data_IF_480058026920
#
_entry.id   IF_480058026920
#
_cell.length_a   1.000
_cell.length_b   1.000
_cell.length_c   1.000
_cell.angle_alpha   90.00
_cell.angle_beta   90.00
_cell.angle_gamma   90.00
#
_symmetry.space_group_name_H-M   'P 1'
#
loop_
_entity.id
_entity.type
_entity.pdbx_description
1 polymer ?
#
# COMPACT_ATOMS: atom_id res chain seq x y z
N UNK A 1 19.82 -20.11 -5.44
CA UNK A 1 19.00 -19.73 -6.79
C UNK A 1 18.15 -18.47 -5.70
N UNK A 2 18.59 -16.89 -5.92
CA UNK A 2 17.68 -15.75 -5.49
C UNK A 2 15.71 -15.65 -5.74
N UNK A 3 15.52 -15.50 -4.93
CA UNK A 3 14.03 -16.20 -4.95
C UNK A 3 13.13 -14.57 -4.50
N UNK A 4 12.41 -14.41 -5.58
CA UNK A 4 11.26 -13.38 -5.53
C UNK A 4 10.36 -12.99 -4.73
N UNK A 5 10.05 -12.12 -4.26
CA UNK A 5 8.97 -12.42 -3.12
C UNK A 5 8.31 -10.63 -3.36
N UNK A 6 6.86 -10.93 -3.50
CA UNK A 6 5.79 -10.31 -3.14
C UNK A 6 5.35 -9.50 -2.01
N UNK A 7 5.32 -8.06 -1.28
CA UNK A 7 4.64 -8.00 -0.06
C UNK A 7 3.66 -6.92 -0.52
N UNK A 8 2.54 -7.90 -0.14
CA UNK A 8 1.01 -7.08 -0.03
C UNK A 8 0.06 -6.71 0.93
N UNK A 9 -0.17 -5.61 1.05
CA UNK A 9 -1.44 -5.60 2.26
C UNK A 9 -2.69 -6.77 1.51
N UNK A 10 -3.24 -7.02 2.59
CA UNK A 10 -4.34 -8.15 2.65
C UNK A 10 -5.29 -7.40 3.07
N UNK A 11 -5.48 -6.07 3.66
CA UNK A 11 -7.13 -5.30 4.41
C UNK A 11 -7.47 -3.98 3.26
N UNK A 12 -7.56 -3.26 3.81
CA UNK A 12 -8.05 -1.72 3.37
C UNK A 12 -6.40 -1.21 3.36
N UNK A 13 -5.09 -1.34 3.16
CA UNK A 13 -4.14 -0.90 4.00
C UNK A 13 -3.68 -0.82 5.59
N UNK A 14 -3.03 0.26 5.76
CA UNK A 14 -1.96 0.31 6.85
C UNK A 14 -1.66 -1.00 7.60
N UNK A 15 -1.64 -1.78 7.11
CA UNK A 15 -1.32 -3.01 7.75
C UNK A 15 -0.28 -3.32 8.57
N UNK A 16 0.95 -2.05 8.49
CA UNK A 16 2.19 -2.11 8.86
C UNK A 16 3.49 -2.88 7.64
N UNK A 17 2.84 -2.64 6.52
CA UNK A 17 3.79 -3.33 5.84
C UNK A 17 5.46 -3.24 5.61
N UNK A 18 5.35 -1.23 5.62
CA UNK A 18 6.56 -0.67 6.19
C UNK A 18 8.04 -1.85 6.81
N UNK A 19 7.80 -1.88 7.96
CA UNK A 19 8.34 -2.61 8.83
C UNK A 19 8.49 -4.43 8.63
N UNK A 20 7.74 -4.83 7.67
CA UNK A 20 8.04 -6.08 7.11
C UNK A 20 9.35 -6.30 6.12
N UNK A 21 8.82 -5.38 5.26
CA UNK A 21 9.61 -4.92 4.18
C UNK A 21 11.14 -4.30 4.54
N UNK A 22 11.55 -3.50 5.91
CA UNK A 22 12.61 -3.63 6.19
C UNK A 22 13.08 -4.28 6.73
N UNK A 23 12.50 -5.91 7.56
CA UNK A 23 13.05 -6.39 8.46
C UNK A 23 13.50 -7.50 7.29
N UNK A 24 13.05 -7.59 6.23
CA UNK A 24 13.50 -8.82 5.07
C UNK A 24 14.09 -8.34 4.48
N UNK A 25 14.49 -6.69 4.04
CA UNK A 25 15.31 -6.34 3.35
C UNK A 25 16.86 -6.82 3.64
N UNK A 26 17.41 -7.21 4.61
CA UNK A 26 18.76 -7.65 4.76
C UNK A 26 19.04 -9.34 3.39
N UNK A 27 17.90 -10.01 3.04
CA UNK A 27 18.50 -10.55 2.41
C UNK A 27 17.72 -10.40 0.97
N UNK A 28 17.94 -8.92 0.23
CA UNK A 28 17.59 -8.79 -0.87
C UNK A 28 18.90 -7.95 -1.71
N UNK A 29 19.30 -8.26 -2.54
CA UNK A 29 19.80 -7.15 -3.72
C UNK A 29 19.16 -5.89 -3.99
N UNK A 30 17.92 -5.66 -4.21
CA UNK A 30 16.92 -5.11 -4.78
C UNK A 30 15.33 -5.06 -4.38
N UNK A 31 14.91 -3.61 -4.11
CA UNK A 31 13.32 -3.42 -3.67
C UNK A 31 12.48 -2.56 -4.75
N UNK A 32 11.76 -2.99 -5.14
CA UNK A 32 10.80 -2.56 -6.20
C UNK A 32 9.28 -2.37 -5.39
N UNK A 33 9.30 -0.86 -6.05
CA UNK A 33 7.85 -0.31 -5.80
C UNK A 33 6.99 -0.39 -7.71
N UNK A 34 6.12 -1.18 -7.49
CA UNK A 34 4.93 -1.23 -8.44
C UNK A 34 4.09 -0.53 -8.88
N UNK A 35 3.31 0.09 -7.54
CA UNK A 35 1.98 0.86 -7.60
C UNK A 35 1.89 1.80 -6.85
N UNK A 36 1.00 2.41 -7.05
CA UNK A 36 0.39 3.65 -6.06
C UNK A 36 1.34 4.73 -6.62
N UNK A 37 1.32 5.58 -5.57
CA UNK A 37 1.89 6.99 -5.60
C UNK A 37 2.53 7.32 -4.00
N UNK A 38 2.64 9.07 -4.41
CA UNK A 38 2.92 9.50 -3.05
C UNK A 38 1.49 9.48 -1.96
N UNK A 39 0.52 8.58 -2.26
CA UNK A 39 -0.52 8.76 -0.90
C UNK A 39 -0.62 7.28 -0.11
N UNK A 40 0.78 6.69 -0.50
CA UNK A 40 1.12 5.62 0.77
C UNK A 40 2.02 6.33 1.86
N UNK A 41 2.35 5.71 2.81
CA UNK A 41 2.97 6.09 3.98
C UNK A 41 3.61 4.89 4.79
N UNK A 42 4.42 4.48 4.24
CA UNK A 42 5.48 3.21 5.42
C UNK A 42 6.13 3.95 5.98
N UNK A 43 5.78 3.52 6.92
CA UNK A 43 6.97 4.35 8.50
C UNK A 43 7.42 3.09 9.03
N UNK A 44 8.75 3.43 9.21
CA UNK A 44 9.83 2.76 9.76
C UNK A 44 10.39 3.37 11.38
N UNK A 45 10.99 2.38 12.32
CA UNK A 45 11.24 2.90 13.21
C UNK A 45 12.58 1.95 13.56
N UNK A 46 14.10 2.60 13.06
CA UNK A 46 14.92 1.80 13.43
C UNK A 46 15.94 2.94 14.38
N UNK A 47 15.82 1.69 15.03
CA UNK A 47 17.00 2.53 15.95
C UNK A 47 16.44 3.59 16.95
N UNK A 48 14.50 3.41 17.00
CA UNK A 48 13.90 4.42 18.11
C UNK A 48 13.04 5.63 16.92
N UNK A 49 14.44 6.25 15.70
CA UNK A 49 14.07 6.80 14.95
C UNK A 49 13.11 6.75 13.62
N UNK A 50 11.93 7.89 13.89
CA UNK A 50 10.87 7.30 12.98
C UNK A 50 11.15 7.88 11.67
N UNK A 51 11.00 6.85 10.40
CA UNK A 51 10.87 7.71 9.33
C UNK A 51 9.69 7.07 8.38
N UNK A 52 9.06 8.22 7.83
CA UNK A 52 7.85 7.94 6.71
C UNK A 52 8.38 8.16 5.03
N UNK A 53 8.02 6.92 4.38
CA UNK A 53 8.55 7.50 3.22
C UNK A 53 7.51 7.17 2.40
N UNK A 54 7.15 7.63 1.16
CA UNK A 54 6.04 7.76 -0.01
C UNK A 54 6.00 6.82 -0.96
N UNK A 55 7.01 7.18 -1.75
CA UNK A 55 7.42 7.04 -3.12
C UNK A 55 8.86 6.44 -2.86
N UNK A 56 9.65 6.63 -2.34
CA UNK A 56 10.89 5.79 -2.61
C UNK A 56 10.74 4.09 -1.72
N UNK A 57 10.85 3.39 -2.55
CA UNK A 57 10.91 1.66 -1.02
C UNK A 57 11.41 1.61 -0.38
N UNK A 58 11.07 0.96 0.71
CA UNK A 58 11.55 0.76 2.27
C UNK A 58 12.61 0.73 2.41
N UNK A 59 13.54 -0.35 1.44
CA UNK A 59 15.09 -0.35 1.69
C UNK A 59 15.96 0.82 1.10
N UNK A 60 15.74 1.64 1.02
CA UNK A 60 16.61 2.58 0.83
C UNK A 60 17.26 3.26 2.46
N UNK A 61 16.96 2.38 3.21
CA UNK A 61 17.51 2.76 4.41
C UNK A 61 18.77 1.54 5.00
N UNK A 62 18.79 0.87 4.06
CA UNK A 62 19.58 -0.63 3.99
C UNK A 62 20.68 -0.14 3.22
N UNK A 63 22.34 -0.31 3.32
CA UNK A 63 22.98 0.20 3.15
C UNK A 63 23.18 -1.14 1.96
N UNK A 64 23.63 -1.01 0.70
CA UNK A 64 24.01 -2.17 -0.45
C UNK A 64 22.52 -2.50 -0.98
N UNK A 65 21.50 -2.06 -0.92
CA UNK A 65 20.11 -2.20 -1.03
C UNK A 65 19.85 -1.07 -2.52
N UNK A 66 19.59 -1.86 -3.84
CA UNK A 66 19.10 -1.21 -4.76
C UNK A 66 17.61 -1.14 -4.84
N UNK A 67 17.27 0.62 -4.45
CA UNK A 67 16.14 0.91 -4.90
C UNK A 67 14.80 1.39 -6.05
N UNK A 68 13.92 0.32 -6.81
CA UNK A 68 14.13 0.44 -8.37
C UNK A 68 11.83 1.05 -8.03
N UNK A 69 11.90 2.13 -8.99
CA UNK A 69 10.49 2.84 -9.03
C UNK A 69 10.03 2.18 -10.08
N UNK A 70 9.27 1.47 -10.34
CA UNK A 70 8.37 0.34 -11.86
C UNK A 70 7.57 1.76 -12.31
N UNK A 71 6.99 1.13 -13.61
CA UNK A 71 6.42 1.99 -14.21
C UNK A 71 5.02 2.18 -13.67
N UNK A 72 4.56 1.29 -12.92
CA UNK A 72 3.25 1.36 -12.21
C UNK A 72 2.79 2.26 -11.51
N UNK A 73 4.27 3.11 -10.92
CA UNK A 73 3.64 4.25 -9.97
C UNK A 73 3.68 5.07 -10.59
N UNK A 74 2.68 6.06 -9.88
CA UNK A 74 2.64 7.62 -10.42
C UNK A 74 3.27 8.55 -9.46
N UNK A 75 4.27 9.38 -10.41
CA UNK A 75 5.49 10.07 -9.86
C UNK A 75 4.80 11.52 -9.45
N UNK A 76 5.10 11.91 -8.52
CA UNK A 76 5.05 12.92 -8.33
C UNK A 76 6.40 13.85 -8.28
N UNK A 77 6.92 14.71 -9.07
CA UNK A 77 8.26 14.74 -9.05
C UNK A 77 8.68 15.97 -7.69
N UNK A 78 7.49 16.91 -7.60
CA UNK A 78 8.20 17.40 -6.13
C UNK A 78 8.09 16.84 -4.94
N UNK A 79 7.16 15.87 -4.92
CA UNK A 79 7.20 15.18 -3.66
C UNK A 79 8.10 13.88 -3.44
N UNK A 80 8.27 13.55 -4.57
CA UNK A 80 9.80 12.64 -4.73
C UNK A 80 11.10 13.10 -4.62
N UNK A 81 11.35 14.84 -4.89
CA UNK A 81 12.35 15.74 -4.58
C UNK A 81 12.70 15.91 -3.23
N UNK A 82 11.43 16.34 -2.59
CA UNK A 82 11.15 16.24 -1.43
C UNK A 82 12.01 15.33 0.07
N UNK A 83 11.20 14.26 -0.60
CA UNK A 83 11.89 13.00 0.38
C UNK A 83 12.84 12.37 -0.27
N UNK A 84 13.77 12.63 -1.32
CA UNK A 84 15.21 12.31 -1.39
C UNK A 84 16.31 13.68 -0.58
N UNK A 85 16.02 14.77 -0.83
CA UNK A 85 16.33 15.44 0.28
C UNK A 85 16.43 15.68 1.76
N UNK A 86 15.47 15.01 2.52
CA UNK A 86 14.89 14.52 3.51
C UNK A 86 15.83 13.71 4.32
N UNK A 87 16.12 12.59 2.99
CA UNK A 87 16.69 11.31 3.21
C UNK A 87 18.03 11.37 3.08
N UNK A 88 18.67 12.35 2.36
CA UNK A 88 19.96 12.64 2.28
C UNK A 88 20.30 13.82 3.45
N UNK A 89 19.94 14.71 3.89
CA UNK A 89 20.10 15.18 5.02
C UNK A 89 20.19 14.55 6.11
N UNK A 90 19.88 13.67 6.56
CA UNK A 90 19.75 12.52 7.11
C UNK A 90 21.11 11.74 6.95
N UNK A 91 22.17 11.76 6.09
CA UNK A 91 23.25 10.91 5.37
C UNK A 91 22.60 9.56 5.04
N UNK A 92 21.56 9.17 4.14
CA UNK A 92 21.40 8.09 3.52
C UNK A 92 21.52 8.91 2.08
N UNK A 93 22.32 7.91 1.33
CA UNK A 93 22.62 7.79 -0.40
C UNK A 93 21.45 8.06 -1.23
N UNK A 94 20.47 8.37 -1.35
CA UNK A 94 19.41 8.43 -1.99
C UNK A 94 19.92 7.90 -3.52
N UNK A 95 20.45 9.07 -4.08
CA UNK A 95 20.63 9.04 -5.74
C UNK A 95 22.02 7.78 -6.08
N UNK A 96 22.30 7.54 -5.50
CA UNK A 96 23.68 6.50 -5.77
C UNK A 96 22.25 4.85 -6.00
N UNK A 97 21.40 5.11 -5.04
CA UNK A 97 20.55 3.59 -4.50
C UNK A 97 18.80 3.56 -5.44
N UNK A 98 18.86 4.85 -6.04
CA UNK A 98 17.43 4.94 -6.58
C UNK A 98 17.29 4.90 -7.83
N UNK A 99 16.77 3.98 -9.09
CA UNK A 99 16.44 3.78 -10.33
C UNK A 99 15.04 4.05 -10.82
N UNK A 100 14.61 4.47 -11.31
CA UNK A 100 13.04 4.96 -11.90
C UNK A 100 12.86 4.71 -13.11
N UNK A 101 11.50 3.93 -13.62
CA UNK A 101 11.42 3.75 -15.03
C UNK A 101 10.63 5.11 -15.65
N UNK A 102 11.76 5.53 -16.73
CA UNK A 102 11.26 6.38 -17.65
C UNK A 102 9.25 6.59 -18.32
N UNK A 103 8.78 5.39 -17.79
CA UNK A 103 7.54 5.06 -18.44
C UNK A 103 6.53 4.80 -16.97
N UNK A 104 6.93 5.60 -16.13
CA UNK A 104 5.90 6.53 -14.87
C UNK A 104 5.07 7.70 -15.45
N UNK A 105 4.19 7.23 -15.17
CA UNK A 105 3.01 8.43 -15.45
C UNK A 105 3.41 9.76 -14.67
N UNK A 106 3.16 11.06 -14.80
CA UNK A 106 3.41 12.65 -14.02
C UNK A 106 2.56 12.63 -13.06
N UNK A 107 2.56 12.78 -11.75
CA UNK A 107 1.39 13.32 -11.50
C UNK A 107 1.65 15.14 -12.05
N UNK A 108 1.19 15.86 -12.30
CA UNK A 108 1.73 17.00 -12.35
C UNK A 108 0.25 17.78 -11.53
N UNK A 109 0.56 19.19 -11.70
CA UNK A 109 -0.46 20.40 -11.18
C UNK A 109 -1.95 20.40 -11.06
N UNK A 110 -2.12 19.99 -12.58
CA UNK A 110 -3.66 19.77 -13.14
C UNK A 110 -4.17 18.46 -12.15
N UNK A 111 -3.79 17.35 -12.31
CA UNK A 111 -4.10 16.15 -11.37
C UNK A 111 -4.74 16.28 -10.26
N UNK A 112 -3.83 17.56 -9.54
CA UNK A 112 -4.15 17.72 -7.75
C UNK A 112 -5.06 18.50 -7.77
N UNK A 113 -5.26 19.66 -8.89
CA UNK A 113 -6.48 20.49 -9.03
C UNK A 113 -7.70 19.65 -9.42
N UNK A 114 -7.75 18.99 -10.40
CA UNK A 114 -8.89 18.13 -10.56
C UNK A 114 -9.45 16.84 -9.46
N UNK A 115 -8.60 16.70 -8.99
CA UNK A 115 -8.87 15.34 -7.67
C UNK A 115 -9.27 16.27 -6.43
N UNK A 116 -9.19 17.47 -6.40
CA UNK A 116 -9.42 18.40 -4.89
C UNK A 116 -11.09 18.70 -6.18
N UNK A 117 -11.09 19.11 -7.07
CA UNK A 117 -12.55 19.84 -7.44
C UNK A 117 -13.30 18.46 -7.39
N UNK A 118 -13.12 17.39 -7.97
CA UNK A 118 -14.45 16.58 -7.69
C UNK A 118 -14.30 15.82 -6.47
N UNK A 119 -13.83 15.73 -5.51
CA UNK A 119 -13.92 15.54 -4.05
C UNK A 119 -14.98 16.62 -3.20
N UNK A 120 -14.72 17.85 -3.80
CA UNK A 120 -15.57 19.09 -3.40
C UNK A 120 -16.79 19.39 -4.18
N UNK A 121 -16.84 18.96 -5.73
CA UNK A 121 -18.27 18.52 -6.24
C UNK A 121 -18.98 17.45 -5.67
N UNK A 122 -18.44 16.42 -5.19
CA UNK A 122 -19.27 15.22 -4.90
C UNK A 122 -19.51 15.10 -3.10
N UNK A 123 -19.54 16.06 -2.27
CA UNK A 123 -19.79 16.67 -1.16
C UNK A 123 -19.91 15.34 0.05
N UNK A 124 -21.06 15.40 -0.08
CA UNK A 124 -21.32 14.09 1.33
C UNK A 124 -20.94 12.77 0.47
N UNK A 125 -20.93 12.43 -0.73
CA UNK A 125 -20.82 11.25 -1.42
C UNK A 125 -19.03 11.24 -2.05
N UNK A 126 -18.17 12.49 -1.42
CA UNK A 126 -16.32 12.45 -1.36
C UNK A 126 -16.49 10.89 -1.16
N UNK A 127 -15.52 10.05 -2.39
CA UNK A 127 -14.70 9.19 -2.15
C UNK A 127 -13.62 9.18 -0.53
N UNK A 128 -13.32 10.48 -0.46
CA UNK A 128 -12.55 10.33 0.51
C UNK A 128 -10.85 10.59 0.28
N UNK A 129 -10.71 10.69 -0.75
CA UNK A 129 -9.53 10.75 -1.52
C UNK A 129 -7.84 11.72 -0.86
N UNK A 130 -6.86 11.96 -1.08
CA UNK A 130 -5.85 12.19 -0.59
C UNK A 130 -5.74 13.77 -1.17
N UNK A 131 -6.26 13.71 -2.09
CA UNK A 131 -6.31 15.03 -2.98
C UNK A 131 -4.75 15.57 -3.72
N UNK A 132 -3.98 14.32 -4.13
CA UNK A 132 -2.75 14.25 -4.15
C UNK A 132 -2.25 13.79 -5.69
N UNK A 133 -3.37 13.57 -6.24
CA UNK A 133 -3.86 13.55 -8.06
C UNK A 133 -3.61 12.33 -8.11
N UNK A 134 -3.72 11.20 -7.51
CA UNK A 134 -3.10 9.85 -7.77
C UNK A 134 -4.22 9.68 -8.76
N UNK A 135 -5.67 9.42 -8.82
CA UNK A 135 -6.76 9.26 -9.58
C UNK A 135 -6.73 9.77 -10.63
N UNK A 136 -6.62 11.25 -11.00
CA UNK A 136 -6.42 11.68 -12.48
C UNK A 136 -5.28 11.25 -13.39
N UNK A 137 -4.45 11.12 -12.46
CA UNK A 137 -2.76 10.17 -13.41
C UNK A 137 -3.47 9.28 -13.61
N UNK A 138 -3.47 8.31 -13.01
CA UNK A 138 -4.06 7.13 -13.56
C UNK A 138 -5.07 6.67 -14.51
N UNK A 139 -6.03 8.43 -14.45
CA UNK A 139 -7.21 8.12 -15.40
C UNK A 139 -6.31 8.80 -16.21
N UNK A 140 -5.55 9.84 -16.79
CA UNK A 140 -4.77 9.92 -17.71
C UNK A 140 -4.03 8.91 -18.44
N UNK A 141 -3.11 8.08 -17.59
CA UNK A 141 -2.54 6.87 -17.84
C UNK A 141 -3.29 5.50 -18.71
N UNK A 142 -4.43 5.52 -18.27
CA UNK A 142 -5.59 4.64 -19.02
C UNK A 142 -6.22 5.02 -20.73
N UNK A 143 -6.48 6.18 -20.29
CA UNK A 143 -7.05 7.23 -21.32
C UNK A 143 -5.75 7.71 -22.81
N UNK A 144 -4.10 6.91 -22.25
CA UNK A 144 -3.20 7.48 -22.91
C UNK A 144 -3.20 8.69 -23.51
N UNK A 145 -3.35 9.91 -22.73
CA UNK A 145 -3.02 11.64 -22.74
C UNK A 145 -1.98 11.64 -21.56
N UNK A 146 -1.89 10.61 -20.67
CA UNK A 146 -0.96 10.98 -19.57
C UNK A 146 0.92 11.44 -19.75
N UNK A 147 0.98 12.57 -19.61
CA UNK A 147 2.64 12.71 -19.68
C UNK A 147 3.38 11.58 -18.79
N UNK A 148 4.42 11.02 -19.46
CA UNK A 148 5.64 10.05 -18.53
C UNK A 148 6.93 10.64 -18.44
N UNK A 149 7.03 10.05 -17.80
CA UNK A 149 8.45 10.46 -16.68
C UNK A 149 9.55 10.79 -18.33
N UNK A 150 9.62 9.92 -19.19
CA UNK A 150 10.52 9.86 -19.88
C UNK A 150 10.26 11.12 -21.24
N UNK A 151 9.22 11.62 -20.87
CA UNK A 151 8.24 12.71 -21.87
C UNK A 151 9.48 14.09 -21.23
N UNK A 152 9.78 14.30 -20.40
CA UNK A 152 10.61 15.66 -19.49
C UNK A 152 11.75 15.60 -20.09
N UNK A 153 12.33 14.86 -20.77
CA UNK A 153 14.11 14.71 -21.68
C UNK A 153 14.07 15.09 -23.15
N UNK A 154 12.27 15.67 -23.25
CA UNK A 154 12.17 16.28 -24.71
C UNK A 154 11.72 17.56 -24.19
N UNK A 155 11.93 18.64 -24.44
CA UNK A 155 11.28 19.66 -23.87
C UNK A 155 9.99 20.12 -24.80
N UNK A 156 10.88 20.02 -26.13
CA UNK A 156 9.31 20.30 -27.25
C UNK A 156 8.38 19.55 -27.26
N UNK A 157 8.32 18.24 -27.45
CA UNK A 157 7.39 17.22 -27.07
C UNK A 157 6.25 17.12 -25.57
N UNK A 158 7.18 17.48 -24.63
CA UNK A 158 6.92 17.62 -23.39
C UNK A 158 5.76 18.75 -23.45
N UNK A 159 6.27 20.10 -24.30
CA UNK A 159 5.47 21.25 -23.85
C UNK A 159 4.37 21.12 -25.02
N UNK A 160 4.41 20.27 -26.18
CA UNK A 160 3.27 20.17 -27.04
C UNK A 160 2.33 19.15 -26.71
N UNK A 161 2.64 18.27 -25.81
CA UNK A 161 1.79 16.88 -25.10
C UNK A 161 0.96 17.97 -24.20
N UNK A 162 1.48 18.46 -23.13
CA UNK A 162 1.76 19.34 -21.85
C UNK A 162 0.08 20.62 -22.30
N UNK A 163 0.29 21.05 -23.80
CA UNK A 163 -0.80 21.89 -23.91
C UNK A 163 -2.26 21.25 -24.06
N UNK A 164 -1.87 20.35 -25.09
CA UNK A 164 -2.98 19.66 -25.60
C UNK A 164 -3.50 19.06 -24.04
N UNK A 165 -2.93 18.41 -22.88
CA UNK A 165 -3.26 18.06 -22.18
C UNK A 165 -4.24 18.82 -20.89
N UNK A 166 -3.42 20.32 -21.15
CA UNK A 166 -3.54 21.15 -19.74
C UNK A 166 -5.24 21.80 -20.83
N UNK A 167 -5.01 21.93 -22.25
CA UNK A 167 -6.56 22.57 -23.01
C UNK A 167 -7.96 21.66 -22.78
N UNK A 168 -7.74 20.43 -22.63
CA UNK A 168 -8.89 19.16 -21.98
C UNK A 168 -9.22 19.90 -20.23
N UNK A 169 -8.20 19.54 -19.59
CA UNK A 169 -8.12 19.83 -18.17
C UNK A 169 -9.06 21.01 -17.66
N UNK A 170 -7.96 21.80 -18.23
CA UNK A 170 -8.78 23.52 -17.78
C UNK A 170 -9.95 23.84 -18.53
N UNK A 171 -10.18 23.19 -19.18
CA UNK A 171 -11.94 23.50 -20.03
C UNK A 171 -12.91 22.73 -19.11
N UNK A 172 -12.51 21.67 -17.99
CA UNK A 172 -13.06 20.80 -17.01
C UNK A 172 -12.99 21.87 -15.75
N UNK A 173 -12.13 22.09 -15.33
CA UNK A 173 -11.79 22.90 -14.53
C UNK A 173 -12.32 24.52 -14.37
N UNK A 174 -12.99 25.09 -15.26
CA UNK A 174 -13.01 26.38 -15.38
C UNK A 174 -14.79 26.01 -15.87
N UNK A 175 -15.16 25.27 -16.61
CA UNK A 175 -16.40 25.44 -17.31
C UNK A 175 -17.37 24.04 -16.33
N UNK A 176 -16.64 22.52 -16.20
CA UNK A 176 -17.17 21.83 -15.38
C UNK A 176 -17.33 22.22 -13.81
N UNK A 177 -16.34 22.32 -12.78
CA UNK A 177 -16.01 22.51 -11.80
C UNK A 177 -15.99 24.26 -11.77
N UNK A 178 -16.05 24.79 -12.02
CA UNK A 178 -15.85 26.41 -11.66
C UNK A 178 -14.64 26.65 -11.17
N UNK A 179 -13.58 25.88 -10.79
CA UNK A 179 -12.57 26.16 -10.32
C UNK A 179 -11.22 27.07 -11.44
N UNK A 180 -10.06 27.83 -10.79
CA UNK A 180 -9.44 28.30 -11.48
C UNK A 180 -8.58 27.32 -12.35
N UNK A 181 -7.84 27.41 -13.89
CA UNK A 181 -7.00 26.93 -14.90
C UNK A 181 -6.14 26.72 -13.78
N UNK A 182 -5.39 25.72 -14.18
CA UNK A 182 -3.76 25.72 -14.69
C UNK A 182 -2.53 26.47 -14.95
N UNK A 183 -2.01 27.34 -14.89
CA UNK A 183 -1.11 27.95 -15.72
C UNK A 183 -0.02 26.57 -16.76
N UNK A 184 -0.10 26.89 -17.89
CA UNK A 184 0.91 26.25 -18.89
C UNK A 184 2.21 26.57 -18.53
N UNK A 185 2.92 27.94 -18.61
CA UNK A 185 3.99 28.20 -18.65
C UNK A 185 4.72 27.77 -16.85
N UNK A 186 3.93 27.88 -16.21
CA UNK A 186 4.74 27.85 -14.73
C UNK A 186 4.75 26.35 -14.68
N UNK A 187 3.74 25.26 -14.89
CA UNK A 187 4.19 23.63 -15.03
C UNK A 187 5.15 23.06 -15.97
N UNK A 188 5.23 24.06 -16.99
CA UNK A 188 6.34 24.22 -18.36
C UNK A 188 7.77 23.74 -17.33
N UNK A 189 8.07 25.38 -16.87
CA UNK A 189 9.03 25.71 -16.05
C UNK A 189 9.42 24.61 -15.22
N UNK A 190 8.89 24.64 -14.10
CA UNK A 190 8.47 23.40 -12.98
C UNK A 190 8.93 22.25 -13.21
N UNK A 191 8.32 21.68 -14.65
CA UNK A 191 8.65 20.54 -15.15
C UNK A 191 10.26 20.32 -16.15
N UNK A 192 10.33 21.62 -16.00
CA UNK A 192 11.89 21.40 -17.21
C UNK A 192 13.15 21.27 -15.51
N UNK A 193 13.00 22.17 -14.43
CA UNK A 193 13.74 22.45 -13.57
C UNK A 193 13.90 21.08 -13.13
N UNK A 194 12.85 20.36 -12.77
CA UNK A 194 12.59 18.70 -12.46
C UNK A 194 13.48 17.64 -13.40
N UNK A 195 13.57 17.89 -14.51
CA UNK A 195 14.47 17.04 -15.95
C UNK A 195 15.46 17.10 -15.07
N UNK A 196 16.44 18.10 -14.63
CA UNK A 196 18.11 18.22 -14.78
C UNK A 196 18.09 16.97 -13.42
N UNK A 197 17.13 17.45 -12.97
CA UNK A 197 17.81 16.65 -10.97
C UNK A 197 17.10 15.36 -11.24
N UNK A 198 15.92 14.37 -12.26
CA UNK A 198 15.70 13.40 -12.16
C UNK A 198 16.26 12.27 -13.57
N UNK A 199 17.23 13.37 -14.49
CA UNK A 199 17.82 12.56 -15.46
C UNK A 199 18.77 11.33 -14.97
N UNK A 200 19.17 11.48 -13.93
CA UNK A 200 20.87 10.47 -13.30
C UNK A 200 19.90 9.19 -12.68
N UNK A 201 18.77 9.40 -12.00
CA UNK A 201 17.73 8.33 -11.40
C UNK A 201 17.20 7.76 -12.82
N UNK A 202 17.36 7.72 -13.90
CA UNK A 202 16.33 6.88 -14.97
C UNK A 202 17.08 6.15 -15.62
N UNK A 203 16.26 4.80 -15.49
CA UNK A 203 16.99 3.73 -15.96
C UNK A 203 16.12 2.47 -16.28
N UNK A 204 16.36 1.47 -16.89
CA UNK A 204 15.50 0.26 -17.58
C UNK A 204 15.39 -0.57 -16.37
N UNK A 205 14.12 0.08 -15.81
CA UNK A 205 14.27 -1.26 -14.57
C UNK A 205 13.43 -2.61 -14.89
N UNK A 206 12.93 -2.93 -15.63
CA UNK A 206 12.86 -4.29 -16.58
C UNK A 206 13.85 -5.29 -16.61
N UNK A 207 15.05 -4.33 -17.12
CA UNK A 207 16.58 -4.69 -17.41
C UNK A 207 17.17 -5.09 -16.62
N UNK A 208 17.39 -4.04 -15.27
CA UNK A 208 18.11 -4.36 -13.76
C UNK A 208 17.25 -5.39 -13.10
N UNK A 209 15.76 -5.64 -13.20
CA UNK A 209 15.28 -7.01 -12.46
C UNK A 209 15.60 -8.03 -13.41
N UNK A 210 15.49 -8.27 -14.44
CA UNK A 210 16.40 -9.14 -15.18
C UNK A 210 17.81 -9.42 -14.98
N UNK A 211 18.91 -8.28 -14.77
CA UNK A 211 20.38 -8.36 -14.27
C UNK A 211 20.63 -9.21 -12.97
N UNK A 212 19.24 -8.67 -12.15
CA UNK A 212 19.33 -9.49 -10.28
C UNK A 212 19.05 -11.20 -10.69
N UNK A 213 17.98 -11.35 -11.64
CA UNK A 213 17.54 -12.72 -11.13
C UNK A 213 18.61 -13.24 -12.25
N UNK A 214 19.46 -12.98 -13.61
CA UNK A 214 20.86 -14.10 -14.04
C UNK A 214 22.08 -13.89 -13.10
N UNK A 215 21.94 -12.81 -12.01
CA UNK A 215 22.67 -12.92 -11.11
C UNK A 215 22.36 -14.10 -9.90
N UNK A 216 21.39 -14.69 -10.35
CA UNK A 216 20.65 -15.44 -8.95
C UNK A 216 20.74 -14.83 -7.80
N UNK A 217 20.31 -13.46 -7.93
CA UNK A 217 19.88 -12.51 -6.54
C UNK A 217 18.95 -12.46 -6.22
N UNK A 218 18.21 -11.91 -4.84
CA UNK A 218 16.80 -12.07 -4.30
C UNK A 218 16.52 -10.65 -4.88
N UNK A 219 14.90 -10.55 -4.75
CA UNK A 219 14.42 -9.26 -4.90
C UNK A 219 12.91 -9.28 -4.82
N UNK A 220 12.73 -8.00 -3.93
CA UNK A 220 11.65 -7.62 -2.81
C UNK A 220 10.58 -6.70 -3.89
N UNK A 221 9.47 -7.21 -3.99
CA UNK A 221 8.35 -6.32 -4.65
C UNK A 221 7.53 -5.84 -3.18
N UNK A 222 7.49 -4.38 -3.38
CA UNK A 222 6.90 -3.83 -2.32
C UNK A 222 5.69 -3.06 -2.86
N UNK A 223 4.58 -4.16 -2.50
CA UNK A 223 3.58 -3.21 -2.17
C UNK A 223 3.05 -2.18 -1.28
N UNK A 224 1.27 -1.06 -2.12
CA UNK A 224 1.12 -0.10 -1.26
C UNK A 224 -0.15 -0.31 -1.03
N UNK A 225 -0.66 0.51 -0.31
CA UNK A 225 -2.84 -0.27 -0.05
C UNK A 225 -2.69 -1.61 0.58
N UNK A 226 -3.72 -2.01 -0.13
CA UNK A 226 -4.15 -3.32 0.41
C UNK A 226 -5.29 -3.52 -0.57
N UNK A 227 -5.31 -5.14 -0.91
CA UNK A 227 -6.29 -6.25 -1.18
C UNK A 227 -7.68 -5.46 -1.80
N UNK A 228 -8.41 -4.95 -0.22
CA UNK A 228 -9.84 -4.50 -0.21
C UNK A 228 -9.53 -3.13 -0.93
N UNK A 229 -8.07 -2.25 -1.23
CA UNK A 229 -8.55 -1.05 -2.05
C UNK A 229 -7.98 -1.39 -3.89
N UNK A 230 -7.95 -2.29 -4.04
CA UNK A 230 -7.93 -2.59 -5.37
C UNK A 230 -9.04 -2.05 -6.18
N UNK A 231 -8.58 -1.73 -7.62
CA UNK A 231 -9.49 -1.16 -8.69
C UNK A 231 -10.57 -1.83 -9.02
N UNK A 232 -9.96 -3.05 -8.75
CA UNK A 232 -10.87 -4.37 -9.83
C UNK A 232 -11.27 -4.94 -8.87
N UNK A 233 -10.65 -5.43 -7.76
CA UNK A 233 -11.19 -6.59 -7.01
C UNK A 233 -11.51 -6.23 -5.29
N UNK A 234 -11.19 -4.62 -5.08
CA UNK A 234 -11.74 -3.96 -3.92
C UNK A 234 -13.26 -3.71 -3.63
N UNK A 235 -13.60 -2.57 -2.71
CA UNK A 235 -14.81 -2.63 -2.62
C UNK A 235 -15.15 -1.01 -3.33
N UNK A 236 -14.84 -0.98 -4.70
CA UNK A 236 -15.33 0.38 -5.32
C UNK A 236 -17.18 0.68 -4.98
N UNK A 237 -16.81 2.06 -5.03
CA UNK A 237 -15.94 3.38 -5.38
C UNK A 237 -14.81 3.78 -4.52
N UNK A 238 -15.12 2.79 -3.43
CA UNK A 238 -14.09 3.11 -2.11
C UNK A 238 -12.70 2.43 -2.43
N UNK A 239 -12.16 2.97 -3.33
CA UNK A 239 -10.97 2.07 -3.58
C UNK A 239 -9.79 3.21 -4.06
N UNK A 240 -8.44 2.67 -4.32
CA UNK A 240 -7.39 3.63 -4.83
C UNK A 240 -7.45 3.23 -6.07
N UNK A 241 -7.18 3.95 -7.26
CA UNK A 241 -6.70 3.68 -8.79
C UNK A 241 -6.09 3.03 -9.01
N UNK A 242 -5.26 2.57 -8.71
CA UNK A 242 -4.52 1.17 -9.04
C UNK A 242 -4.79 -0.28 -8.33
N UNK A 243 -4.17 -1.63 -9.32
CA UNK A 243 -4.06 -2.48 -8.92
C UNK A 243 -2.62 -2.86 -7.75
N UNK A 244 -3.48 -3.35 -6.82
CA UNK A 244 -2.75 -3.28 -5.10
C UNK A 244 -2.20 -4.80 -5.02
N UNK A 245 -3.04 -5.70 -5.97
CA UNK A 245 -2.79 -6.86 -5.98
C UNK A 245 -1.36 -7.47 -6.06
N UNK A 246 -1.19 -8.58 -5.89
CA UNK A 246 -0.15 -9.25 -6.70
C UNK A 246 0.14 -9.12 -7.93
N UNK A 247 -0.42 -9.28 -8.88
CA UNK A 247 -0.69 -9.27 -10.33
C UNK A 247 -0.03 -7.92 -10.47
N UNK A 248 -0.56 -7.10 -9.64
CA UNK A 248 -0.23 -5.52 -10.01
C UNK A 248 1.14 -5.52 -10.09
N UNK A 249 2.17 -6.04 -9.12
CA UNK A 249 3.72 -6.35 -9.15
C UNK A 249 4.27 -6.74 -10.65
N UNK A 250 4.02 -7.65 -11.42
CA UNK A 250 3.90 -7.79 -12.84
C UNK A 250 4.03 -7.51 -14.02
N UNK A 251 2.85 -6.22 -14.05
CA UNK A 251 2.60 -5.06 -14.93
C UNK A 251 3.14 -4.07 -14.10
N UNK A 252 3.54 -3.45 -13.27
CA UNK A 252 3.70 -2.28 -12.52
C UNK A 252 5.51 -2.27 -12.51
N UNK A 253 6.07 -3.51 -12.99
CA UNK A 253 7.39 -3.54 -12.67
C UNK A 253 7.78 -3.99 -13.70
N UNK A 254 7.19 -4.23 -14.95
CA UNK A 254 7.54 -5.02 -15.62
C UNK A 254 8.16 -7.18 -15.54
N UNK A 255 8.30 -7.66 -14.50
CA UNK A 255 8.82 -8.37 -14.27
C UNK A 255 7.51 -10.13 -14.72
N UNK A 256 8.33 -11.05 -15.02
CA UNK A 256 7.25 -12.00 -15.66
C UNK A 256 6.43 -12.56 -14.87
N UNK A 257 5.30 -13.10 -14.85
CA UNK A 257 4.00 -13.17 -13.90
C UNK A 257 5.03 -15.07 -13.17
N UNK A 258 5.70 -15.41 -13.82
CA UNK A 258 5.96 -17.10 -13.59
C UNK A 258 7.55 -16.71 -12.10
N UNK A 259 7.95 -15.24 -12.50
CA UNK A 259 8.97 -15.05 -12.16
C UNK A 259 8.77 -14.90 -10.48
N UNK A 260 7.65 -14.81 -10.35
CA UNK A 260 7.62 -14.76 -8.42
C UNK A 260 7.96 -16.16 -7.60
N UNK A 261 8.04 -15.90 -6.47
CA UNK A 261 8.67 -17.38 -6.05
C UNK A 261 7.32 -17.69 -4.56
N UNK A 262 7.28 -16.23 -4.23
CA UNK A 262 6.65 -16.45 -2.95
C UNK A 262 5.49 -14.84 -2.68
N UNK A 263 4.48 -14.62 -2.25
CA UNK A 263 4.07 -13.88 -2.11
C UNK A 263 3.16 -13.80 -0.72
N UNK A 264 4.11 -13.05 0.28
CA UNK A 264 3.70 -12.33 1.30
C UNK A 264 2.62 -11.81 1.94
N UNK A 265 1.24 -11.67 2.80
CA UNK A 265 -0.01 -10.87 2.79
C UNK A 265 -0.14 -10.63 4.17
N UNK A 266 0.23 -8.81 4.09
CA UNK A 266 0.36 -8.21 5.31
C UNK A 266 -0.66 -8.08 6.24
N UNK A 267 -1.38 -8.26 7.07
CA UNK A 267 -3.01 -8.34 7.65
C UNK A 267 -2.86 -8.34 9.35
N UNK A 268 -3.28 -7.34 9.67
CA UNK A 268 -3.68 -6.71 10.81
C UNK A 268 -4.15 -8.10 11.82
N UNK A 269 -3.93 -7.87 13.26
CA UNK A 269 -4.81 -9.32 13.93
C UNK A 269 -6.50 -8.36 14.41
N UNK A 270 -6.64 -7.28 13.63
CA UNK A 270 -7.91 -7.09 13.83
C UNK A 270 -7.83 -6.23 12.14
N UNK A 271 -9.18 -5.79 12.08
CA UNK A 271 -9.70 -4.81 10.96
C UNK A 271 -9.74 -3.41 11.19
N UNK A 272 -8.88 -2.43 10.18
CA UNK A 272 -8.75 -0.76 10.49
C UNK A 272 -9.44 -0.46 9.14
N UNK A 273 -10.19 0.26 8.87
CA UNK A 273 -10.72 1.07 7.28
C UNK A 273 -10.39 3.02 7.58
N UNK A 274 -9.78 3.29 6.75
CA UNK A 274 -9.40 5.06 6.51
C UNK A 274 -10.72 5.38 5.66
N UNK A 275 -11.52 6.23 5.62
CA UNK A 275 -12.30 6.76 4.99
C UNK A 275 -13.78 6.34 4.51
N UNK A 276 -14.56 6.65 3.32
CA UNK A 276 -15.76 6.26 3.94
C UNK A 276 -15.79 4.72 3.07
N UNK A 277 -16.76 4.21 3.01
CA UNK A 277 -17.31 2.49 2.25
C UNK A 277 -17.43 1.36 3.29
N UNK A 278 -17.93 0.26 2.96
CA UNK A 278 -18.62 -0.73 3.60
C UNK A 278 -17.30 -1.14 4.32
N UNK A 279 -17.75 -1.88 5.79
CA UNK A 279 -16.83 -2.43 7.06
C UNK A 279 -17.54 -3.19 7.75
N UNK A 280 -18.22 -4.20 7.34
CA UNK A 280 -18.87 -5.13 7.92
C UNK A 280 -18.72 -5.64 9.49
N UNK A 281 -17.58 -5.38 9.78
CA UNK A 281 -16.84 -6.14 11.05
C UNK A 281 -16.61 -4.73 11.76
N UNK A 282 -17.17 -3.74 11.56
CA UNK A 282 -16.76 -2.20 12.34
C UNK A 282 -17.45 -2.41 13.81
N UNK A 283 -16.73 -1.41 14.56
CA UNK A 283 -16.83 -1.51 15.99
C UNK A 283 -17.20 -0.05 16.32
N UNK A 284 -18.39 0.68 16.65
CA UNK A 284 -18.45 1.55 17.25
C UNK A 284 -19.03 1.79 19.02
N UNK A 285 -18.06 0.79 19.85
CA UNK A 285 -18.58 0.55 20.69
C UNK A 285 -17.25 0.65 21.18
N UNK A 286 -16.89 -0.01 23.18
CA UNK A 286 -15.85 0.50 23.80
C UNK A 286 -14.54 -0.38 23.74
N UNK A 287 -14.95 -1.64 22.85
CA UNK A 287 -14.00 -2.29 22.14
C UNK A 287 -13.56 -1.58 20.83
N UNK A 288 -13.98 -1.19 19.57
CA UNK A 288 -13.82 -0.40 18.80
C UNK A 288 -12.77 0.79 19.50
N UNK A 289 -12.84 1.72 20.50
CA UNK A 289 -12.25 2.53 21.40
C UNK A 289 -10.90 1.99 21.76
N UNK A 290 -10.77 0.62 22.07
CA UNK A 290 -10.00 0.00 22.53
C UNK A 290 -8.68 -0.51 21.73
N UNK A 291 -9.36 -0.72 20.41
CA UNK A 291 -8.59 -0.79 19.39
C UNK A 291 -7.85 0.09 18.87
N UNK A 292 -8.75 1.20 19.08
CA UNK A 292 -7.85 3.03 18.22
C UNK A 292 -6.77 3.13 19.06
N UNK A 293 -7.42 3.33 20.36
CA UNK A 293 -6.16 3.44 21.19
C UNK A 293 -5.32 2.54 21.61
N UNK A 294 -4.91 1.53 21.50
CA UNK A 294 -3.77 0.85 21.79
C UNK A 294 -3.09 0.47 20.28
N UNK A 295 -3.97 0.51 19.42
CA UNK A 295 -3.57 0.30 17.88
C UNK A 295 -2.63 1.99 16.88
N UNK A 296 -3.28 2.88 18.13
CA UNK A 296 -2.23 4.35 17.67
C UNK A 296 -3.10 4.40 16.15
N UNK A 297 -4.23 3.99 16.13
CA UNK A 297 -4.83 3.41 14.96
C UNK A 297 -5.43 5.70 14.04
N UNK A 298 -4.44 5.70 13.90
CA UNK A 298 -4.11 7.13 12.58
C UNK A 298 -3.26 6.99 11.72
N UNK A 299 -4.15 7.32 10.67
CA UNK A 299 -3.40 7.52 9.17
C UNK A 299 -2.04 8.33 9.08
N UNK A 300 -0.60 7.72 8.70
CA UNK A 300 0.43 7.93 8.43
C UNK A 300 0.33 9.49 7.81
N UNK A 301 -0.62 9.18 6.68
CA UNK A 301 -0.43 10.82 5.71
C UNK A 301 -0.87 11.37 5.81
N UNK A 302 -2.37 11.11 6.22
CA UNK A 302 -3.31 12.21 6.71
C UNK A 302 -3.82 12.72 7.53
N UNK A 303 -3.39 11.82 8.61
CA UNK A 303 -3.55 12.06 10.28
C UNK A 303 -5.02 11.76 10.43
N UNK A 304 -6.25 11.30 9.80
CA UNK A 304 -7.43 10.71 9.85
C UNK A 304 -7.43 9.70 10.78
N UNK A 305 -8.37 9.76 12.06
CA UNK A 305 -8.82 8.77 12.54
C UNK A 305 -8.95 7.24 11.44
N UNK A 306 -8.68 6.14 12.10
CA UNK A 306 -9.29 4.72 11.13
C UNK A 306 -10.68 4.36 12.07
N UNK A 307 -11.50 3.68 11.10
CA UNK A 307 -12.00 3.02 11.66
C UNK A 307 -11.72 1.59 12.24
N UNK A 308 -11.78 1.22 13.09
CA UNK A 308 -11.45 0.19 13.99
C UNK A 308 -12.95 -1.42 13.92
N UNK A 309 -12.35 -2.44 13.35
CA UNK A 309 -12.96 -3.80 13.93
C UNK A 309 -12.87 -4.83 13.71
N UNK A 310 -13.45 -5.90 14.20
CA UNK A 310 -12.55 -7.30 14.53
C UNK A 310 -12.25 -7.88 13.03
N UNK A 311 -11.39 -9.44 13.49
CA UNK A 311 -10.86 -9.64 12.33
C UNK A 311 -12.08 -10.02 11.39
N UNK A 312 -11.64 -9.99 9.95
CA UNK A 312 -12.67 -10.78 9.00
C UNK A 312 -11.95 -11.43 8.07
N UNK A 313 -12.11 -13.13 8.33
CA UNK A 313 -11.15 -14.03 7.52
C UNK A 313 -11.86 -14.28 6.28
N UNK A 314 -13.00 -13.65 5.87
CA UNK A 314 -14.19 -13.93 5.24
C UNK A 314 -13.24 -13.10 3.78
N UNK A 315 -12.88 -11.40 4.22
CA UNK A 315 -12.16 -10.90 3.32
C UNK A 315 -11.03 -11.23 3.15
N UNK A 316 -10.01 -11.80 4.39
CA UNK A 316 -8.97 -12.14 4.21
C UNK A 316 -8.82 -13.29 3.16
N UNK A 317 -9.77 -14.08 3.25
CA UNK A 317 -9.63 -15.43 2.38
C UNK A 317 -10.07 -15.40 0.50
N UNK A 318 -11.10 -14.09 0.44
CA UNK A 318 -10.88 -13.65 -0.64
C UNK A 318 -9.36 -12.79 -1.45
N UNK A 319 -8.95 -12.05 0.19
CA UNK A 319 -7.56 -11.46 -0.41
C UNK A 319 -6.66 -12.70 -1.04
N UNK A 320 -6.43 -13.10 0.09
CA UNK A 320 -5.50 -14.71 -0.08
C UNK A 320 -5.38 -15.34 -1.55
N UNK A 321 -6.52 -15.77 -2.02
CA UNK A 321 -7.30 -16.46 -3.32
C UNK A 321 -7.00 -15.59 -3.96
N UNK A 322 -7.14 -14.49 -4.51
CA UNK A 322 -6.50 -12.93 -5.28
C UNK A 322 -5.00 -13.11 -5.60
N UNK A 323 -4.49 -13.14 -4.45
CA UNK A 323 -2.98 -12.81 -4.69
C UNK A 323 -2.51 -14.05 -4.67
N UNK A 324 -3.12 -15.63 -4.64
CA UNK A 324 -2.07 -16.72 -4.53
C UNK A 324 -1.19 -16.14 -3.47
N UNK A 325 -2.01 -16.08 -1.80
CA UNK A 325 -0.86 -15.82 -0.65
C UNK A 325 -0.20 -16.80 -0.16
N UNK A 326 1.05 -17.22 -0.19
CA UNK A 326 1.67 -17.77 0.34
C UNK A 326 2.18 -18.18 1.59
N UNK A 327 1.64 -17.35 2.21
CA UNK A 327 2.08 -17.21 3.92
C UNK A 327 1.84 -15.51 4.76
N UNK A 328 0.86 -15.92 5.99
CA UNK A 328 0.55 -14.67 6.33
C UNK A 328 1.67 -14.15 7.04
N UNK A 329 1.44 -12.69 7.33
CA UNK A 329 2.48 -11.96 8.54
C UNK A 329 1.26 -11.07 9.35
N UNK A 330 0.92 -11.51 10.62
CA UNK A 330 0.01 -11.00 11.32
C UNK A 330 0.62 -9.66 12.47
N UNK A 331 -0.44 -8.98 12.29
CA UNK A 331 0.34 -7.57 12.78
C UNK A 331 0.30 -7.29 13.77
N UNK A 332 0.59 -6.13 14.76
CA UNK A 332 -0.64 -5.64 16.00
C UNK A 332 -1.12 -6.67 16.85
N UNK A 333 -0.98 -8.37 16.57
CA UNK A 333 -1.20 -9.11 17.70
C UNK A 333 -1.73 -8.44 19.36
N UNK A 334 -0.60 -7.62 19.65
CA UNK A 334 -0.21 -6.90 20.80
C UNK A 334 -1.58 -6.02 21.35
N UNK A 335 -2.71 -5.39 20.09
CA UNK A 335 -3.41 -4.95 20.43
C UNK A 335 -4.72 -5.17 20.84
N UNK A 336 -4.86 -6.54 20.88
CA UNK A 336 -5.84 -7.41 21.58
C UNK A 336 -5.30 -7.90 23.03
N UNK A 337 -4.08 -7.66 23.69
CA UNK A 337 -4.12 -7.82 24.96
C UNK A 337 -5.33 -7.23 25.89
N UNK A 338 -5.75 -7.95 26.67
CA UNK A 338 -6.17 -7.55 27.76
C UNK A 338 -7.57 -7.83 27.39
N UNK A 339 -8.12 -7.87 26.34
CA UNK A 339 -9.24 -8.57 26.01
C UNK A 339 -10.01 -10.10 26.23
N UNK A 340 -11.00 -9.50 27.21
CA UNK A 340 -11.82 -11.11 27.12
C UNK A 340 -12.59 -11.93 26.73
N UNK A 341 -12.86 -11.65 25.57
CA UNK A 341 -13.49 -12.39 24.60
C UNK A 341 -13.22 -11.74 23.11
N UNK A 342 -12.20 -12.27 21.83
CA UNK A 342 -11.92 -11.77 20.89
C UNK A 342 -12.84 -12.57 19.59
N UNK A 343 -13.05 -11.74 18.18
CA UNK A 343 -14.42 -12.83 17.41
C UNK A 343 -13.44 -12.97 16.14
N UNK A 344 -14.10 -13.54 15.23
CA UNK A 344 -13.25 -14.00 14.09
C UNK A 344 -14.72 -13.57 13.14
N UNK A 345 -14.92 -13.16 12.27
CA UNK A 345 -15.63 -13.35 11.31
C UNK A 345 -15.71 -14.30 10.03
N UNK A 346 -16.41 -15.11 10.25
CA UNK A 346 -16.24 -16.69 9.49
C UNK A 346 -17.03 -16.82 8.31
N UNK A 347 -17.99 -15.63 8.45
CA UNK A 347 -19.38 -15.90 7.16
C UNK A 347 -19.72 -14.74 7.36
N UNK A 348 -20.81 -13.79 6.28
CA UNK A 348 -21.49 -13.04 5.93
C UNK A 348 -23.24 -13.72 6.01
N UNK A 349 -24.22 -12.89 6.41
CA UNK A 349 -25.57 -13.12 6.36
C UNK A 349 -25.63 -11.79 5.57
N UNK A 350 -26.20 -12.54 4.40
CA UNK A 350 -26.81 -11.45 3.19
C UNK A 350 -27.54 -11.83 2.49
N UNK A 351 -29.44 -11.22 2.70
CA UNK A 351 -30.51 -11.29 2.50
C UNK A 351 -30.90 -12.95 2.82
N UNK A 352 -30.79 -12.90 4.35
CA UNK A 352 -30.74 -14.19 4.97
C UNK A 352 -30.06 -15.29 4.61
N UNK A 353 -29.10 -15.11 3.84
CA UNK A 353 -28.44 -16.38 3.66
C UNK A 353 -26.96 -16.40 3.82
N UNK A 354 -26.44 -16.96 4.66
CA UNK A 354 -25.44 -17.37 4.67
C UNK A 354 -24.07 -17.72 3.60
N UNK A 355 -23.15 -16.45 3.83
CA UNK A 355 -22.09 -16.79 2.47
C UNK A 355 -20.56 -17.08 3.40
N UNK A 356 -20.26 -17.82 2.61
CA UNK A 356 -18.55 -17.24 2.86
C UNK A 356 -17.52 -16.86 1.97
N UNK A 357 -18.13 -15.76 0.85
CA UNK A 357 -17.39 -15.04 0.24
C UNK A 357 -18.31 -13.37 0.29
N UNK A 358 -17.48 -12.26 -0.23
CA UNK A 358 -17.99 -11.39 0.18
C UNK A 358 -19.23 -11.47 -1.34
N UNK A 359 -20.46 -10.52 -1.20
CA UNK A 359 -20.46 -10.05 -2.32
C UNK A 359 -20.34 -9.13 -2.80
N UNK A 360 -20.65 -9.06 -3.98
CA UNK A 360 -19.97 -7.68 -5.04
C UNK A 360 -20.80 -6.67 -5.19
N UNK A 361 -19.86 -5.84 -5.29
CA UNK A 361 -20.13 -4.19 -5.21
C UNK A 361 -20.49 -3.84 -3.63
N UNK A 362 -19.64 -2.24 -3.36
CA UNK A 362 -19.85 -1.82 -2.32
C UNK A 362 -20.99 -1.80 -1.21
N UNK A 363 -22.61 -1.35 -2.07
CA UNK A 363 -23.88 -1.47 -1.43
C UNK A 363 -24.15 -2.84 -0.99
N UNK A 364 -23.86 -4.00 -1.52
CA UNK A 364 -24.23 -4.78 -1.26
C UNK A 364 -23.14 -5.79 0.17
N UNK A 365 -22.06 -5.99 -0.20
CA UNK A 365 -21.33 -5.42 0.97
C UNK A 365 -21.38 -4.70 2.62
N UNK A 366 -21.77 -3.33 2.61
CA UNK A 366 -22.39 -2.26 3.35
C UNK A 366 -23.71 -3.16 4.00
N UNK A 367 -24.32 -4.01 3.45
CA UNK A 367 -25.84 -4.50 4.06
C UNK A 367 -25.57 -6.07 4.66
N UNK A 368 -23.82 -6.67 4.39
CA UNK A 368 -23.80 -7.92 5.01
C UNK A 368 -23.88 -7.74 6.96
N UNK A 369 -23.99 -8.62 7.29
CA UNK A 369 -24.65 -8.94 8.69
C UNK A 369 -22.95 -10.31 9.03
N UNK A 370 -22.07 -9.35 9.80
CA UNK A 370 -20.93 -10.54 9.98
C UNK A 370 -21.36 -11.66 10.95
N UNK A 371 -20.79 -13.07 10.79
CA UNK A 371 -21.00 -14.17 11.23
C UNK A 371 -20.17 -14.57 12.05
N UNK A 372 -19.86 -14.45 13.36
CA UNK A 372 -18.51 -14.75 14.59
C UNK A 372 -18.44 -15.99 15.33
N UNK A 373 -17.22 -16.29 15.08
CA UNK A 373 -17.01 -16.84 15.88
C UNK A 373 -16.08 -16.32 17.55
N UNK A 374 -16.62 -16.75 18.60
CA UNK A 374 -15.89 -16.02 19.65
C UNK A 374 -14.67 -16.90 20.31
N UNK A 375 -13.81 -16.15 20.69
CA UNK A 375 -12.54 -16.64 21.20
C UNK A 375 -12.10 -16.40 22.40
N UNK A 376 -11.74 -17.03 22.89
CA UNK A 376 -11.00 -16.61 24.58
C UNK A 376 -9.90 -15.48 24.38
N UNK A 377 -10.19 -14.73 24.98
CA UNK A 377 -8.65 -13.84 24.95
C UNK A 377 -7.66 -13.88 25.82
N UNK A 378 -7.35 -12.76 26.06
CA UNK A 378 -5.92 -13.06 26.90
C UNK A 378 -5.12 -12.03 27.53
N UNK A 379 -5.02 -12.33 28.85
CA UNK A 379 -4.59 -10.81 29.84
C UNK A 379 -2.85 -10.61 29.82
N UNK A 380 -2.48 -11.64 29.81
CA UNK A 380 -0.69 -11.48 29.41
C UNK A 380 -0.51 -11.05 28.42
N UNK A 381 0.65 -10.17 28.39
CA UNK A 381 1.10 -8.84 27.14
C UNK A 381 1.76 -10.06 26.19
N UNK A 382 1.44 -9.79 25.20
CA UNK A 382 2.14 -10.10 23.89
C UNK A 382 3.03 -8.95 23.16
N UNK A 383 3.01 -7.61 23.61
CA UNK A 383 4.08 -6.73 23.38
C UNK A 383 5.29 -7.47 23.63
N UNK A 384 6.42 -7.29 22.57
CA UNK A 384 7.90 -7.47 22.40
C UNK A 384 7.86 -8.66 22.45
N UNK A 385 6.87 -9.90 22.70
CA UNK A 385 7.23 -11.02 22.46
C UNK A 385 7.90 -11.56 21.32
N UNK A 386 8.99 -12.66 21.61
CA UNK A 386 10.37 -12.80 20.13
C UNK A 386 10.07 -13.67 19.68
N UNK A 387 9.76 -14.90 20.87
CA UNK A 387 9.49 -16.14 20.47
C UNK A 387 8.33 -16.84 20.58
N UNK A 388 7.71 -18.01 19.40
CA UNK A 388 6.57 -18.00 19.54
C UNK A 388 5.55 -18.99 20.59
N UNK A 389 6.84 -19.92 21.22
CA UNK A 389 6.55 -20.96 22.00
C UNK A 389 6.46 -20.05 23.70
N UNK A 390 6.79 -18.12 23.76
CA UNK A 390 6.44 -17.56 24.70
C UNK A 390 4.99 -16.69 25.00
N UNK A 391 4.13 -16.77 23.47
CA UNK A 391 3.33 -16.58 23.21
C UNK A 391 1.86 -16.58 24.13
N UNK A 392 1.18 -16.22 24.58
CA UNK A 392 0.08 -17.17 25.30
C UNK A 392 -1.21 -17.74 24.91
N UNK A 393 -1.10 -18.99 25.40
CA UNK A 393 -2.06 -20.38 24.67
C UNK A 393 -2.91 -19.93 23.68
N UNK A 394 -3.56 -19.01 24.50
CA UNK A 394 -5.22 -18.22 23.98
C UNK A 394 -4.54 -17.25 22.85
N UNK A 395 -3.70 -16.73 22.58
CA UNK A 395 -3.10 -16.06 21.46
C UNK A 395 -2.82 -16.91 20.81
N UNK A 396 -1.65 -17.76 20.73
CA UNK A 396 -1.97 -18.88 20.08
C UNK A 396 -2.63 -19.92 18.95
N UNK A 397 -3.62 -20.24 19.73
CA UNK A 397 -5.02 -20.60 19.44
C UNK A 397 -5.97 -19.42 18.45
N UNK A 398 -5.67 -18.53 18.56
CA UNK A 398 -6.47 -17.48 18.04
C UNK A 398 -5.44 -17.25 16.29
N UNK A 399 -4.06 -17.46 16.54
CA UNK A 399 -3.40 -17.65 15.22
C UNK A 399 -3.54 -18.57 14.71
N UNK A 400 -4.07 -20.10 14.83
CA UNK A 400 -4.07 -20.89 14.56
C UNK A 400 -5.64 -20.86 13.99
N UNK A 401 -6.47 -20.33 14.78
CA UNK A 401 -7.83 -20.55 14.13
C UNK A 401 -7.71 -19.31 12.89
N UNK A 402 -7.12 -18.53 12.38
CA UNK A 402 -6.94 -17.57 11.54
C UNK A 402 -6.51 -18.61 10.57
N UNK A 403 -5.11 -19.40 10.57
CA UNK A 403 -4.54 -20.61 9.69
C UNK A 403 -5.83 -21.44 9.08
N UNK A 404 -6.74 -21.69 10.12
CA UNK A 404 -7.87 -22.80 9.72
C UNK A 404 -8.49 -22.42 8.76
N UNK A 405 -9.47 -21.13 8.79
CA UNK A 405 -10.11 -20.71 8.02
C UNK A 405 -10.02 -19.63 7.03
N UNK A 406 -8.84 -18.81 6.70
CA UNK A 406 -8.07 -18.84 5.91
C UNK A 406 -7.34 -19.20 4.92
N UNK A 407 -6.95 -20.98 5.26
CA UNK A 407 -6.72 -21.94 4.44
C UNK A 407 -5.15 -21.33 4.35
N UNK A 408 -4.01 -20.01 4.97
CA UNK A 408 -3.00 -19.76 4.58
C UNK A 408 -2.07 -20.10 5.97
N UNK A 409 -1.00 -20.70 6.02
CA UNK A 409 -0.06 -20.51 7.32
C UNK A 409 0.64 -19.01 7.37
N UNK A 410 0.66 -19.21 8.81
CA UNK A 410 1.23 -17.54 9.24
C UNK A 410 2.45 -17.70 9.65
N UNK A 411 3.60 -17.36 8.83
CA UNK A 411 5.23 -17.35 8.75
C UNK A 411 5.61 -16.43 9.40
N UNK A 412 4.81 -14.78 9.49
CA UNK A 412 5.37 -14.19 10.27
C UNK A 412 4.58 -13.48 11.38
N UNK A 413 4.87 -12.89 12.42
CA UNK A 413 3.87 -12.42 13.99
C UNK A 413 5.10 -11.23 14.36
N UNK A 414 4.08 -10.20 14.20
CA UNK A 414 4.83 -8.74 14.85
C UNK A 414 4.17 -8.79 16.15
N UNK A 415 4.47 -8.35 17.21
CA UNK A 415 4.30 -8.32 18.29
C UNK A 415 4.20 -6.60 18.93
N UNK A 416 5.22 -5.57 18.33
CA UNK A 416 4.99 -4.51 18.44
C UNK A 416 5.82 -3.78 17.38
N UNK A 417 6.38 -2.11 17.41
CA UNK A 417 6.48 -1.29 16.28
C UNK A 417 8.21 -1.60 15.66
N UNK A 418 8.74 -2.39 16.65
CA UNK A 418 10.29 -2.34 16.70
C UNK A 418 10.50 -3.59 15.62
N UNK A 419 11.47 -3.51 14.46
CA UNK A 419 12.45 -4.51 13.82
C UNK A 419 12.03 -5.48 14.76
N UNK A 420 13.16 -5.63 15.81
CA UNK A 420 13.14 -6.61 16.63
C UNK A 420 12.17 -7.66 17.54
N UNK A 421 10.55 -7.08 16.91
CA UNK A 421 9.40 -7.32 18.29
C UNK A 421 8.72 -7.96 16.42
N UNK A 422 9.61 -8.71 16.00
CA UNK A 422 8.93 -9.46 14.91
C UNK A 422 9.48 -11.16 15.07
N UNK A 423 8.73 -12.16 15.24
CA UNK A 423 8.83 -13.56 14.85
C UNK A 423 8.85 -14.16 13.28
N UNK A 424 9.84 -14.40 13.05
CA UNK A 424 9.71 -15.45 11.49
C UNK A 424 10.11 -17.37 11.62
N UNK A 425 8.77 -17.50 11.58
CA UNK A 425 8.74 -18.31 12.17
C UNK A 425 8.79 -19.57 10.38
N UNK A 426 8.67 -19.10 9.45
CA UNK A 426 9.08 -19.34 7.90
C UNK A 426 9.86 -18.44 6.88
N UNK A 427 10.77 -18.35 6.72
CA UNK A 427 11.09 -17.13 6.06
C UNK A 427 11.28 -17.09 4.64
N UNK A 428 10.57 -16.11 4.33
CA UNK A 428 9.87 -15.90 2.67
C UNK A 428 11.04 -16.02 1.86
N UNK A 429 12.21 -16.54 1.71
CA UNK A 429 13.06 -16.42 1.30
C UNK A 429 14.22 -17.72 1.31
N UNK A 430 14.02 -18.06 2.15
CA UNK A 430 14.45 -19.79 2.35
C UNK A 430 13.40 -20.70 1.67
#
# INVERSE_FOLDING_TARGET
>A
MGKNVVIIGTQWGDEGKGKIVDLLTEEVAAVVRFQGGHNAGHTLVIDGEKTVLHLIPSGILREGVQCLIGNGVVVSPEALLKEINMLESRGVPVRDRLKISAACPLILPYHIALDQAREIARGKQAIGTTGRGIGPAYEDKVSRRGLRLGDLFHRERFAAKLGEVLDYHNFMLQNYYKVEPVDFQKVLDEAMVMQEILEPLIDDVPELIAQYQKQGKSIMFEGAQGTLLDIDHGTYPFVTSSNTTAGGAATGSGMGVLGFDYVLGITKAYTTRVGSGPFPTELDDEIGGHLAERGHEFGSTTGRARRCGWFDAVALRRAAQINSVSGLCITKLDVLDGLDTIRICVGYKYDGVEKLVPPDGAEAFANCEPVYVEMPGWSETTYGVKRYEDLPANAVAYLKRIEEVVEVPVDVISTGPDRDETMVLRHPFE
#
